data_IF_427931535003
#
_entry.id   IF_427931535003
#
_cell.length_a   1.000
_cell.length_b   1.000
_cell.length_c   1.000
_cell.angle_alpha   90.00
_cell.angle_beta   90.00
_cell.angle_gamma   90.00
#
_symmetry.space_group_name_H-M   'P 1'
#
loop_
_entity.id
_entity.type
_entity.pdbx_description
1 polymer ?
#
# COMPACT_ATOMS: atom_id res chain seq x y z
N UNK A 1 -8.41 -9.53 22.76
CA UNK A 1 -8.28 -11.10 22.86
C UNK A 1 -7.52 -11.31 23.54
N UNK A 2 -7.83 -13.12 24.20
CA UNK A 2 -7.00 -13.87 25.13
C UNK A 2 -5.74 -14.62 24.29
N UNK A 3 -4.87 -14.42 23.98
CA UNK A 3 -3.51 -15.26 22.97
C UNK A 3 -3.72 -16.36 23.88
N UNK A 4 -3.71 -17.66 23.58
CA UNK A 4 -3.93 -19.05 23.85
C UNK A 4 -2.47 -19.83 23.28
N UNK A 5 -2.25 -21.42 23.91
CA UNK A 5 -1.26 -21.84 23.56
C UNK A 5 -2.10 -22.27 22.16
N UNK A 6 -3.00 -22.34 21.66
CA UNK A 6 -3.45 -23.11 20.47
C UNK A 6 -3.19 -22.09 19.05
N UNK A 7 -2.21 -21.08 19.47
CA UNK A 7 -1.66 -20.24 18.20
C UNK A 7 -0.93 -20.67 17.77
N UNK A 8 -0.07 -21.68 18.32
CA UNK A 8 1.54 -22.19 17.39
C UNK A 8 0.75 -22.69 16.17
N UNK A 9 -0.29 -23.26 15.93
CA UNK A 9 -0.57 -23.77 14.57
C UNK A 9 -1.57 -23.12 13.88
N UNK A 10 -1.48 -21.48 13.94
CA UNK A 10 -2.20 -21.03 13.14
C UNK A 10 -1.47 -19.94 12.37
N UNK A 11 -1.63 -20.48 10.49
CA UNK A 11 -0.94 -19.45 9.55
C UNK A 11 -1.73 -18.44 9.59
N UNK A 12 -3.19 -18.01 9.33
CA UNK A 12 -3.76 -16.99 9.16
C UNK A 12 -4.69 -16.34 9.86
N UNK A 13 -4.00 -15.19 10.47
CA UNK A 13 -5.03 -14.40 11.03
C UNK A 13 -5.38 -12.91 10.71
N UNK A 14 -6.56 -13.09 10.45
CA UNK A 14 -7.68 -11.57 10.18
C UNK A 14 -8.31 -11.54 11.08
N UNK A 15 -8.14 -10.13 11.59
CA UNK A 15 -8.86 -9.27 12.38
C UNK A 15 -9.38 -8.23 12.27
N UNK A 16 -10.81 -8.18 12.35
CA UNK A 16 -11.70 -6.56 11.98
C UNK A 16 -12.35 -6.47 13.05
N UNK A 17 -12.55 -4.68 12.85
CA UNK A 17 -13.17 -4.33 13.78
C UNK A 17 -14.06 -3.33 13.34
N UNK A 18 -15.46 -3.42 13.67
CA UNK A 18 -16.42 -2.51 12.88
C UNK A 18 -16.52 -1.32 12.40
N UNK A 19 -16.61 -0.73 11.43
CA UNK A 19 -15.92 0.75 11.12
C UNK A 19 -16.94 1.33 11.94
N UNK A 20 -18.10 0.81 11.94
CA UNK A 20 -19.98 1.61 12.88
C UNK A 20 -18.83 1.91 14.62
N UNK A 21 -17.62 1.22 14.66
CA UNK A 21 -17.40 1.91 15.74
C UNK A 21 -15.91 3.23 15.12
N UNK A 22 -15.69 3.53 14.75
CA UNK A 22 -15.09 5.21 13.86
C UNK A 22 -15.67 6.22 14.95
N UNK A 23 -16.87 6.35 15.57
CA UNK A 23 -17.29 7.52 16.37
C UNK A 23 -17.72 6.76 17.73
N UNK A 24 -17.01 6.53 18.61
CA UNK A 24 -16.87 6.80 20.24
C UNK A 24 -16.50 6.12 21.11
N UNK A 25 -15.45 7.14 22.18
CA UNK A 25 -14.63 7.11 23.06
C UNK A 25 -13.43 6.87 22.97
N UNK A 26 -12.25 7.69 22.86
CA UNK A 26 -11.00 7.83 23.27
C UNK A 26 -11.03 7.01 24.58
N UNK A 27 -10.36 6.15 24.72
CA UNK A 27 -9.77 5.01 25.68
C UNK A 27 -10.98 3.49 25.31
N UNK A 28 -10.93 2.79 24.41
CA UNK A 28 -10.69 1.48 24.61
C UNK A 28 -9.54 1.07 24.58
N UNK A 29 -9.04 0.79 26.36
CA UNK A 29 -7.37 0.60 26.33
C UNK A 29 -7.63 -1.12 26.21
N UNK A 30 -8.28 -1.93 25.83
CA UNK A 30 -8.59 -3.32 26.05
C UNK A 30 -8.25 -4.82 24.98
N UNK A 31 -8.09 -4.05 23.73
CA UNK A 31 -7.92 -5.14 22.61
C UNK A 31 -6.32 -5.46 22.92
N UNK A 32 -5.24 -4.47 22.43
CA UNK A 32 -4.40 -5.11 21.87
C UNK A 32 -3.18 -4.87 23.45
N UNK A 33 -3.23 -4.05 23.85
CA UNK A 33 -2.47 -4.06 25.86
C UNK A 33 -2.29 -5.27 26.43
N UNK A 34 -3.63 -6.62 26.51
CA UNK A 34 -3.55 -7.75 27.01
C UNK A 34 -2.19 -8.41 26.66
N UNK A 35 -1.75 -7.96 25.18
CA UNK A 35 -0.48 -9.04 24.40
C UNK A 35 0.70 -9.06 24.75
N UNK A 36 0.88 -8.37 25.83
CA UNK A 36 2.29 -8.36 26.76
C UNK A 36 2.50 -9.16 28.20
N UNK A 37 0.98 -9.57 28.31
CA UNK A 37 0.85 -10.49 29.30
C UNK A 37 0.94 -12.37 28.83
N UNK A 38 1.08 -12.15 27.79
CA UNK A 38 0.79 -13.58 27.30
C UNK A 38 1.68 -14.08 25.75
N UNK A 39 2.74 -15.33 26.35
CA UNK A 39 3.25 -15.05 25.34
C UNK A 39 2.57 -16.18 24.43
N UNK A 40 2.36 -15.29 23.07
CA UNK A 40 2.06 -15.25 21.46
C UNK A 40 2.99 -16.12 21.15
N UNK A 41 2.53 -17.63 20.96
CA UNK A 41 3.45 -18.65 20.26
C UNK A 41 2.96 -18.43 18.90
N UNK A 42 3.34 -17.72 17.76
CA UNK A 42 3.18 -17.21 16.64
C UNK A 42 4.17 -17.41 15.55
N UNK A 43 4.83 -18.45 15.90
CA UNK A 43 5.96 -19.02 14.97
C UNK A 43 6.02 -19.46 13.47
N UNK A 44 4.27 -20.28 13.17
CA UNK A 44 3.90 -20.63 11.94
C UNK A 44 2.79 -19.66 11.19
N UNK A 45 2.74 -18.58 11.46
CA UNK A 45 2.03 -17.58 11.24
C UNK A 45 3.10 -17.09 9.79
N UNK A 46 2.23 -17.12 8.66
CA UNK A 46 2.45 -17.11 7.36
C UNK A 46 1.30 -15.78 6.63
N UNK A 47 0.57 -15.74 7.07
CA UNK A 47 -0.80 -14.38 6.95
C UNK A 47 -1.22 -13.58 8.12
N UNK A 48 -0.90 -12.01 8.50
CA UNK A 48 -1.43 -11.45 9.54
C UNK A 48 -2.39 -10.00 8.19
N UNK A 49 -3.50 -10.34 8.84
CA UNK A 49 -4.42 -8.92 8.14
C UNK A 49 -5.31 -8.11 9.76
N UNK A 50 -4.94 -7.27 10.03
CA UNK A 50 -5.67 -6.08 10.77
C UNK A 50 -6.42 -4.92 10.21
N UNK A 51 -7.58 -5.05 10.56
CA UNK A 51 -8.27 -3.78 9.68
C UNK A 51 -8.88 -3.21 10.85
N UNK A 52 -9.03 -1.75 10.73
CA UNK A 52 -9.52 -0.90 11.87
C UNK A 52 -9.30 -0.80 13.32
N UNK A 53 -7.79 -1.35 13.61
CA UNK A 53 -7.32 -1.53 14.41
C UNK A 53 -6.61 -0.58 15.09
N UNK A 54 -6.91 -0.07 16.87
CA UNK A 54 -6.01 0.68 17.16
C UNK A 54 -4.92 -0.17 17.83
N UNK A 55 -3.89 0.46 17.73
CA UNK A 55 -2.63 0.04 18.12
C UNK A 55 -1.80 0.97 19.36
N UNK A 56 -1.45 0.68 20.50
CA UNK A 56 -0.93 1.23 21.47
C UNK A 56 0.38 1.48 20.77
N UNK A 57 0.78 3.00 20.94
CA UNK A 57 2.73 3.15 20.54
C UNK A 57 3.33 2.28 21.26
N UNK A 58 4.37 1.92 20.79
CA UNK A 58 5.74 1.06 21.54
C UNK A 58 5.43 -0.69 22.60
N UNK A 59 4.08 -0.94 21.79
CA UNK A 59 3.38 -2.11 23.10
C UNK A 59 2.49 -3.01 22.40
N UNK A 60 2.40 -2.56 21.29
CA UNK A 60 1.23 -3.72 20.61
C UNK A 60 2.16 -5.05 19.01
N UNK A 61 1.86 -4.57 18.02
CA UNK A 61 2.42 -4.99 17.14
C UNK A 61 4.07 -5.37 16.88
N UNK A 62 4.88 -4.70 17.68
CA UNK A 62 6.26 -4.73 17.66
C UNK A 62 6.53 -5.99 18.31
N UNK A 63 5.59 -6.72 19.34
CA UNK A 63 5.17 -7.93 19.81
C UNK A 63 4.95 -8.85 19.58
N UNK A 64 4.08 -9.25 18.63
CA UNK A 64 3.51 -10.42 17.58
C UNK A 64 4.61 -10.32 16.61
N UNK A 65 4.91 -8.95 16.05
CA UNK A 65 5.45 -8.88 14.47
C UNK A 65 7.32 -9.73 14.67
N UNK A 66 7.60 -9.41 16.06
CA UNK A 66 9.01 -9.68 16.37
C UNK A 66 8.99 -11.30 16.88
N UNK A 67 7.88 -12.03 16.84
CA UNK A 67 7.70 -13.53 17.00
C UNK A 67 7.55 -14.30 15.66
N UNK A 68 6.77 -13.50 14.80
CA UNK A 68 6.58 -14.13 13.41
C UNK A 68 7.47 -14.38 12.95
N UNK A 69 8.14 -15.17 12.12
CA UNK A 69 9.57 -15.84 11.46
C UNK A 69 9.24 -15.95 9.81
N UNK A 70 8.25 -16.44 10.19
CA UNK A 70 7.37 -17.42 8.52
C UNK A 70 6.26 -16.39 7.91
N UNK A 71 6.19 -14.78 8.42
CA UNK A 71 5.16 -14.27 7.38
C UNK A 71 6.02 -14.17 6.72
N UNK A 72 4.58 -13.85 5.52
CA UNK A 72 4.44 -14.20 3.78
C UNK A 72 4.28 -13.17 3.54
N UNK A 73 2.68 -12.67 4.20
CA UNK A 73 1.73 -11.41 3.22
C UNK A 73 1.52 -10.65 5.08
N UNK A 74 1.52 -9.38 4.98
CA UNK A 74 0.87 -8.73 6.16
C UNK A 74 -0.11 -7.59 5.32
N UNK A 75 -1.56 -7.65 5.86
CA UNK A 75 -2.23 -6.20 5.47
C UNK A 75 -2.60 -5.66 6.21
N UNK A 76 -2.68 -4.17 6.74
CA UNK A 76 -3.03 -3.51 7.42
C UNK A 76 -3.64 -2.22 7.19
N UNK A 77 -5.31 -2.31 7.29
CA UNK A 77 -6.21 -1.56 7.10
C UNK A 77 -6.30 -0.77 7.96
N UNK A 78 -6.57 0.46 7.88
CA UNK A 78 -7.06 1.77 8.89
C UNK A 78 -6.30 1.77 10.24
N UNK A 79 -5.18 1.16 10.46
CA UNK A 79 -4.92 0.94 11.70
C UNK A 79 -3.89 1.77 12.18
N UNK A 80 -4.49 2.40 13.14
CA UNK A 80 -4.17 3.66 13.99
C UNK A 80 -3.13 3.55 14.55
N UNK A 81 -2.09 4.22 14.99
CA UNK A 81 -0.64 4.13 15.61
C UNK A 81 0.34 2.83 15.12
N UNK A 82 0.07 2.37 13.90
CA UNK A 82 1.34 1.97 13.56
C UNK A 82 2.88 2.85 13.29
N UNK A 83 3.83 2.14 13.61
CA UNK A 83 4.70 2.91 13.65
C UNK A 83 6.55 2.66 12.73
N UNK A 84 7.08 3.17 12.43
CA UNK A 84 8.21 2.56 11.82
C UNK A 84 9.02 1.11 13.00
N UNK A 85 9.29 1.61 13.97
CA UNK A 85 9.63 0.52 14.69
C UNK A 85 8.44 -0.88 14.52
N UNK A 86 7.77 -1.08 14.37
CA UNK A 86 6.86 -2.02 14.32
C UNK A 86 7.25 -3.03 12.85
N UNK A 87 7.36 -1.81 11.83
CA UNK A 87 7.60 -2.68 10.41
C UNK A 87 8.88 -2.60 10.50
N UNK A 88 9.76 -1.84 11.05
CA UNK A 88 11.28 -2.35 10.84
C UNK A 88 11.26 -3.68 11.66
N UNK A 89 10.57 -4.06 13.21
CA UNK A 89 10.86 -4.96 13.64
C UNK A 89 10.08 -6.14 12.75
N UNK A 90 9.13 -6.15 11.98
CA UNK A 90 8.83 -7.43 11.39
C UNK A 90 9.75 -7.62 10.14
N UNK A 91 10.47 -6.34 9.74
CA UNK A 91 11.64 -6.78 8.80
C UNK A 91 12.63 -7.34 8.86
N UNK A 92 13.21 -7.20 10.10
CA UNK A 92 14.29 -7.56 10.87
C UNK A 92 13.94 -9.49 10.68
N UNK A 93 12.34 -9.54 11.23
CA UNK A 93 12.13 -11.07 11.76
C UNK A 93 11.38 -11.82 10.81
N UNK A 94 10.91 -11.17 9.72
CA UNK A 94 10.60 -12.48 8.92
C UNK A 94 10.94 -11.45 7.47
N UNK A 95 12.10 -12.44 6.99
CA UNK A 95 12.67 -12.26 5.63
C UNK A 95 11.71 -12.93 4.44
N UNK A 96 10.69 -13.65 4.83
CA UNK A 96 9.95 -14.58 3.61
C UNK A 96 8.95 -13.77 3.33
N UNK A 97 8.51 -12.06 3.73
CA UNK A 97 7.92 -11.24 3.32
C UNK A 97 7.45 -11.32 2.04
N UNK A 98 6.55 -11.55 1.23
CA UNK A 98 6.43 -11.49 -0.37
C UNK A 98 5.43 -10.15 -0.42
N UNK A 99 4.43 -10.11 0.50
CA UNK A 99 3.15 -9.02 0.09
C UNK A 99 3.46 -8.23 1.46
N UNK A 100 3.11 -7.18 1.30
CA UNK A 100 3.25 -5.85 2.08
C UNK A 100 1.89 -4.93 1.32
N UNK A 101 0.53 -4.62 2.50
CA UNK A 101 0.05 -3.90 1.88
C UNK A 101 -0.21 -3.15 3.17
N UNK A 102 -0.42 -2.07 3.30
CA UNK A 102 -0.59 -0.12 3.87
C UNK A 102 -1.84 0.44 3.60
N UNK A 103 -2.89 0.30 3.87
CA UNK A 103 -4.01 1.43 4.03
C UNK A 103 -3.81 2.16 5.69
N UNK A 104 -2.90 3.34 5.30
CA UNK A 104 -2.68 4.61 6.66
C UNK A 104 -3.86 5.44 6.58
N UNK A 105 -4.64 5.08 8.28
CA UNK A 105 -6.05 6.18 7.81
C UNK A 105 -4.82 7.95 8.28
N UNK A 106 -5.73 8.73 7.62
CA UNK A 106 -4.97 9.85 7.74
C UNK A 106 -4.93 10.62 9.05
N UNK A 107 -3.98 10.76 10.12
CA UNK A 107 -4.27 11.71 10.55
C UNK A 107 -5.39 12.44 11.22
N UNK A 108 -6.50 12.10 11.38
CA UNK A 108 -7.91 12.96 11.32
C UNK A 108 -7.28 13.59 12.62
N UNK A 109 -6.98 15.30 12.20
CA UNK A 109 -7.91 16.27 13.07
C UNK A 109 -7.51 15.80 14.48
N UNK A 110 -6.80 16.02 15.70
CA UNK A 110 -6.33 16.37 16.79
C UNK A 110 -5.59 17.58 16.34
N UNK A 111 -6.31 18.64 17.20
CA UNK A 111 -4.81 19.58 16.86
C UNK A 111 -4.20 19.77 18.31
N UNK A 112 -3.09 19.64 18.03
CA UNK A 112 -2.21 20.60 18.86
C UNK A 112 -1.63 20.10 20.04
N UNK A 113 -2.24 18.74 20.36
CA UNK A 113 -1.63 18.07 21.59
C UNK A 113 -0.69 16.82 21.66
N UNK A 114 0.73 17.75 21.64
CA UNK A 114 2.17 16.75 21.64
C UNK A 114 3.02 16.62 20.01
N UNK A 115 3.70 17.50 19.72
CA UNK A 115 5.03 17.10 18.83
C UNK A 115 4.74 16.00 18.54
N UNK A 116 4.06 14.79 17.68
CA UNK A 116 3.77 13.45 17.33
C UNK A 116 5.08 13.22 16.98
N UNK A 117 6.30 12.42 17.58
CA UNK A 117 7.36 11.18 16.79
C UNK A 117 7.02 10.13 16.21
N UNK A 118 5.20 9.84 15.97
CA UNK A 118 4.53 8.54 16.04
C UNK A 118 4.52 8.11 14.36
N UNK A 119 5.20 8.48 13.68
CA UNK A 119 4.56 8.56 12.06
C UNK A 119 5.48 7.49 11.41
N UNK A 120 4.66 7.13 10.74
CA UNK A 120 5.53 5.46 9.68
C UNK A 120 6.01 6.82 8.59
N UNK A 121 7.10 6.25 8.55
CA UNK A 121 8.11 7.27 7.30
C UNK A 121 9.16 6.41 6.76
N UNK A 122 9.94 7.02 5.42
CA UNK A 122 11.08 6.32 4.71
C UNK A 122 11.82 5.27 5.45
N UNK A 123 11.84 5.55 6.86
CA UNK A 123 12.75 4.43 7.53
C UNK A 123 11.84 3.09 7.49
N UNK A 124 10.60 3.19 7.54
CA UNK A 124 10.02 1.77 7.62
C UNK A 124 10.36 1.26 6.33
N UNK A 125 9.95 1.50 5.35
CA UNK A 125 10.65 1.03 3.78
C UNK A 125 11.82 1.14 3.30
N UNK A 126 12.33 1.32 4.02
CA UNK A 126 14.07 1.22 3.65
C UNK A 126 13.99 -0.03 4.44
N UNK A 127 14.22 -0.27 5.58
CA UNK A 127 14.18 -1.56 6.50
C UNK A 127 13.45 -2.62 6.16
N UNK A 128 12.41 -2.54 5.53
CA UNK A 128 11.64 -3.85 4.35
C UNK A 128 12.36 -3.80 3.26
N UNK A 129 13.32 -2.80 2.26
CA UNK A 129 13.93 -2.68 1.09
C UNK A 129 15.19 -3.75 1.44
N UNK A 130 15.77 -3.59 2.61
CA UNK A 130 16.73 -3.95 2.98
C UNK A 130 16.81 -5.59 3.55
N UNK A 131 16.22 -6.22 4.29
CA UNK A 131 15.90 -7.39 5.10
C UNK A 131 14.68 -8.27 4.20
N UNK A 132 13.42 -7.67 3.55
CA UNK A 132 12.71 -8.79 2.62
C UNK A 132 12.79 -8.41 0.98
N UNK A 133 13.94 -9.33 1.25
CA UNK A 133 14.39 -9.55 -0.65
C UNK A 133 13.76 -10.22 -1.41
N UNK A 134 12.55 -11.13 -1.30
CA UNK A 134 11.56 -12.04 -1.89
C UNK A 134 10.05 -10.70 -1.60
N UNK A 135 10.28 -9.71 -1.58
CA UNK A 135 8.84 -8.89 -1.95
C UNK A 135 8.58 -8.78 -3.01
N UNK A 136 7.45 -9.21 -3.39
CA UNK A 136 7.12 -8.96 -4.75
C UNK A 136 5.55 -8.06 -4.98
N UNK A 137 4.74 -8.09 -3.95
CA UNK A 137 3.60 -6.72 -3.93
C UNK A 137 3.74 -6.25 -2.66
N UNK A 138 3.28 -5.08 -3.33
CA UNK A 138 3.48 -3.58 -2.41
C UNK A 138 1.87 -3.22 -2.90
N UNK A 139 1.40 -2.62 -1.99
CA UNK A 139 0.03 -2.12 -2.01
C UNK A 139 -0.03 -0.83 -0.84
N UNK A 140 0.27 0.65 -1.20
CA UNK A 140 0.23 1.77 -0.06
C UNK A 140 -1.13 2.32 -0.66
N UNK A 141 -1.84 3.01 0.56
CA UNK A 141 -3.00 3.56 0.11
C UNK A 141 -3.38 4.45 1.19
N UNK A 142 -3.86 5.58 1.09
CA UNK A 142 -4.25 6.90 1.81
C UNK A 142 -5.64 6.98 1.81
N UNK A 143 -5.74 7.21 3.07
CA UNK A 143 -7.67 7.65 3.74
C UNK A 143 -8.23 8.25 3.50
N UNK A 144 -7.59 9.76 2.99
CA UNK A 144 -7.56 11.05 2.86
C UNK A 144 -7.37 11.47 1.06
N UNK A 145 -8.95 11.91 0.38
CA UNK A 145 -9.11 12.15 -0.86
C UNK A 145 -8.74 13.47 -0.96
N UNK A 146 -8.49 14.56 -0.14
CA UNK A 146 -8.55 16.16 0.00
C UNK A 146 -7.27 16.51 0.75
N UNK A 147 -6.40 17.20 0.07
CA UNK A 147 -5.59 18.19 0.55
C UNK A 147 -4.48 17.84 1.48
N UNK A 148 -3.35 18.14 0.77
CA UNK A 148 -1.73 16.85 0.84
C UNK A 148 -1.74 16.52 2.56
N UNK A 149 -2.00 15.54 2.10
CA UNK A 149 -1.69 14.40 3.06
C UNK A 149 -0.05 14.79 3.93
N UNK A 150 0.44 15.38 4.63
CA UNK A 150 1.93 15.38 5.21
C UNK A 150 2.25 14.04 4.99
N UNK A 151 2.56 13.66 4.15
CA UNK A 151 2.85 12.37 3.48
C UNK A 151 4.10 11.52 3.97
N UNK A 152 3.40 10.58 4.76
CA UNK A 152 4.31 9.59 5.83
C UNK A 152 5.31 9.28 4.89
N UNK A 153 5.24 8.89 3.38
CA UNK A 153 6.41 8.24 2.51
C UNK A 153 6.38 9.35 1.57
N UNK A 154 7.68 9.54 1.04
CA UNK A 154 8.28 10.80 0.05
C UNK A 154 8.42 9.35 -1.20
N UNK A 155 8.83 10.29 -2.46
CA UNK A 155 8.64 9.54 -3.68
C UNK A 155 9.77 8.85 -3.35
N UNK A 156 11.12 9.16 -2.51
CA UNK A 156 12.53 8.28 -2.63
C UNK A 156 12.40 7.24 -1.97
N UNK A 157 11.12 7.16 -0.73
CA UNK A 157 11.16 6.25 0.04
C UNK A 157 10.17 4.53 -0.85
N UNK A 158 9.55 5.08 -1.57
CA UNK A 158 8.80 4.02 -2.40
C UNK A 158 9.82 3.86 -3.35
N UNK A 159 10.81 4.82 -3.85
CA UNK A 159 11.61 4.24 -5.27
C UNK A 159 12.65 2.99 -4.71
N UNK A 160 13.02 3.55 -3.32
CA UNK A 160 14.30 3.14 -2.93
C UNK A 160 13.79 1.49 -2.70
N UNK A 161 12.12 1.01 -2.19
CA UNK A 161 11.87 -0.31 -1.99
C UNK A 161 11.52 -0.81 -3.43
N UNK A 162 11.35 -0.68 -4.36
CA UNK A 162 10.96 -1.02 -5.88
C UNK A 162 12.16 -1.29 -6.65
N UNK A 163 13.41 -0.49 -6.40
CA UNK A 163 14.80 -0.30 -6.89
C UNK A 163 15.61 -1.61 -5.97
N UNK A 164 14.87 -1.81 -5.05
CA UNK A 164 15.78 -2.99 -4.09
C UNK A 164 15.26 -4.32 -3.80
N UNK A 165 13.71 -4.60 -3.79
CA UNK A 165 12.99 -6.00 -3.95
C UNK A 165 12.79 -6.14 -5.36
N UNK A 166 12.57 -7.66 -5.72
CA UNK A 166 11.44 -7.75 -7.03
C UNK A 166 10.21 -7.41 -7.22
N UNK A 167 9.64 -5.90 -7.06
CA UNK A 167 8.28 -5.60 -6.85
C UNK A 167 7.73 -6.22 -8.39
N UNK A 168 6.78 -7.07 -8.37
CA UNK A 168 6.00 -7.33 -10.09
C UNK A 168 4.45 -7.16 -9.61
N UNK A 169 4.12 -6.20 -8.70
CA UNK A 169 2.53 -6.20 -8.61
C UNK A 169 2.86 -4.51 -7.20
N UNK A 170 2.79 -2.99 -8.00
CA UNK A 170 2.67 -2.17 -7.60
C UNK A 170 1.07 -0.95 -7.38
N UNK A 171 0.58 -1.35 -6.34
CA UNK A 171 -0.84 -0.56 -6.05
C UNK A 171 -0.50 0.51 -5.17
N UNK A 172 -0.58 1.93 -5.63
CA UNK A 172 -0.55 2.64 -5.33
C UNK A 172 -2.17 3.51 -5.27
N UNK A 173 -2.97 4.12 -4.12
CA UNK A 173 -3.84 4.63 -4.13
C UNK A 173 -4.17 5.82 -2.81
N UNK A 174 -4.30 6.76 -3.50
CA UNK A 174 -4.22 8.25 -3.13
C UNK A 174 -2.99 8.70 -2.00
N UNK A 175 -1.54 8.10 -3.63
CA UNK A 175 -0.69 8.31 -3.39
C UNK A 175 -0.32 9.92 -3.81
N UNK A 176 0.04 10.74 -2.97
CA UNK A 176 0.47 12.10 -3.52
C UNK A 176 1.54 12.59 -4.30
N UNK A 177 2.33 12.11 -3.28
CA UNK A 177 4.09 12.11 -3.88
C UNK A 177 4.62 11.28 -4.78
N UNK A 178 3.67 10.20 -5.46
CA UNK A 178 3.63 9.85 -6.74
C UNK A 178 3.19 10.48 -7.72
N UNK A 179 4.49 11.12 -8.95
CA UNK A 179 3.94 11.88 -9.94
C UNK A 179 4.97 11.20 -11.07
N UNK A 180 5.61 12.11 -12.13
CA UNK A 180 6.00 11.62 -13.55
C UNK A 180 7.74 11.15 -13.40
N UNK A 181 8.22 12.00 -12.48
CA UNK A 181 9.65 11.40 -11.88
C UNK A 181 9.42 10.17 -10.93
N UNK A 182 8.88 9.90 -10.40
CA UNK A 182 8.15 8.53 -9.83
C UNK A 182 7.83 7.44 -11.35
N UNK A 183 6.72 7.79 -11.92
CA UNK A 183 7.38 6.83 -12.99
C UNK A 183 8.66 6.55 -14.36
N UNK A 184 9.16 7.53 -14.06
CA UNK A 184 10.41 7.39 -14.73
C UNK A 184 11.40 6.56 -13.78
N UNK A 185 11.26 6.70 -12.18
CA UNK A 185 11.91 5.25 -11.25
C UNK A 185 11.48 3.70 -11.44
N UNK A 186 10.09 3.83 -12.38
CA UNK A 186 9.54 2.71 -12.27
C UNK A 186 10.19 1.98 -14.12
N UNK A 187 10.79 2.46 -14.64
CA UNK A 187 11.78 2.38 -15.85
C UNK A 187 12.81 1.50 -15.72
N UNK A 188 13.21 1.18 -14.49
CA UNK A 188 14.50 0.73 -14.02
C UNK A 188 13.80 -0.74 -13.18
N UNK A 189 12.15 -0.88 -12.86
CA UNK A 189 11.62 -2.23 -12.49
C UNK A 189 11.39 -3.14 -13.14
N UNK A 190 12.66 -3.96 -12.99
CA UNK A 190 12.77 -5.15 -14.62
C UNK A 190 11.55 -6.00 -13.99
N UNK A 191 11.46 -6.26 -12.49
CA UNK A 191 10.51 -7.46 -12.60
C UNK A 191 9.24 -6.91 -12.46
N UNK A 192 8.53 -5.46 -12.52
CA UNK A 192 6.67 -5.13 -12.09
C UNK A 192 6.18 -5.71 -13.71
N UNK A 193 5.14 -6.07 -12.93
CA UNK A 193 4.21 -7.27 -14.28
C UNK A 193 2.78 -6.21 -14.11
N UNK A 194 2.69 -6.02 -12.94
CA UNK A 194 1.53 -5.23 -12.45
C UNK A 194 1.62 -3.61 -11.99
N UNK A 195 0.78 -2.64 -12.48
CA UNK A 195 0.42 -1.15 -11.95
C UNK A 195 -0.83 -1.08 -11.93
N UNK A 196 -0.77 -0.42 -10.76
CA UNK A 196 -2.34 -0.03 -9.99
C UNK A 196 -2.03 1.47 -9.80
N UNK A 197 -3.10 2.66 -10.02
CA UNK A 197 -2.96 3.74 -9.74
C UNK A 197 -4.15 4.14 -9.68
N UNK A 198 -4.32 4.85 -8.43
CA UNK A 198 -5.74 5.33 -7.73
C UNK A 198 -5.46 6.55 -7.27
N UNK A 199 -6.52 7.18 -7.53
CA UNK A 199 -6.21 8.89 -7.15
C UNK A 199 -4.96 9.34 -7.52
N UNK A 200 -3.88 8.95 -7.76
CA UNK A 200 -2.63 9.71 -8.38
C UNK A 200 -2.72 10.72 -9.24
N UNK A 201 -3.08 11.80 -8.57
CA UNK A 201 -3.08 13.52 -9.68
C UNK A 201 -2.02 13.88 -10.28
N UNK A 202 -1.07 13.89 -9.30
CA UNK A 202 0.35 14.56 -9.81
C UNK A 202 0.99 13.23 -11.08
N UNK A 203 -0.08 12.23 -11.26
CA UNK A 203 0.90 12.17 -12.45
C UNK A 203 -0.13 12.20 -14.01
N UNK A 204 0.94 12.65 -15.09
CA UNK A 204 0.42 13.13 -15.85
C UNK A 204 0.35 12.60 -17.42
N UNK A 205 0.28 13.16 -18.17
CA UNK A 205 0.41 11.97 -19.47
C UNK A 205 2.16 11.92 -19.69
N UNK A 206 2.90 12.64 -19.39
CA UNK A 206 4.35 12.37 -19.68
C UNK A 206 4.74 11.27 -18.76
N UNK A 207 4.31 11.08 -17.79
CA UNK A 207 4.77 9.75 -16.82
C UNK A 207 3.93 8.94 -17.29
N UNK A 208 2.52 8.57 -17.99
CA UNK A 208 2.22 7.84 -18.45
C UNK A 208 2.72 7.04 -19.96
N UNK A 209 3.33 7.96 -20.52
CA UNK A 209 3.59 7.48 -21.99
C UNK A 209 5.01 6.80 -21.23
N UNK A 210 5.86 6.66 -20.43
CA UNK A 210 6.62 5.87 -20.01
C UNK A 210 6.54 4.85 -20.29
N UNK A 211 5.12 3.99 -19.46
CA UNK A 211 4.67 2.76 -19.40
C UNK A 211 5.22 1.82 -20.63
N UNK A 212 5.37 2.79 -21.83
CA UNK A 212 5.67 1.87 -23.35
C UNK A 212 7.05 1.52 -23.22
N UNK A 213 8.12 1.86 -22.15
CA UNK A 213 8.92 1.61 -21.99
C UNK A 213 9.52 0.45 -20.57
N UNK A 214 8.54 -0.24 -19.57
CA UNK A 214 8.21 -0.54 -18.59
C UNK A 214 8.79 -2.25 -19.27
N UNK A 215 9.85 -2.72 -19.10
CA UNK A 215 10.57 -3.99 -19.00
C UNK A 215 9.40 -5.52 -19.28
N UNK A 216 8.87 -5.45 -18.15
CA UNK A 216 8.08 -6.39 -18.24
C UNK A 216 6.31 -6.29 -17.57
N UNK A 217 5.90 -4.60 -17.84
CA UNK A 217 4.33 -4.47 -17.59
C UNK A 217 3.51 -4.59 -18.56
N UNK A 218 2.94 -5.72 -17.65
CA UNK A 218 1.44 -6.30 -18.80
C UNK A 218 0.07 -6.26 -18.62
N UNK A 219 -0.39 -5.23 -16.76
CA UNK A 219 -1.21 -4.95 -16.39
C UNK A 219 -1.45 -3.71 -16.02
N UNK A 220 -2.12 -2.76 -16.74
CA UNK A 220 -1.88 -1.56 -15.97
C UNK A 220 -3.36 -0.80 -15.61
N UNK A 221 -3.74 -0.88 -14.37
CA UNK A 221 -4.90 -0.27 -13.90
C UNK A 221 -5.00 1.26 -13.50
N UNK A 222 -5.78 2.02 -14.14
CA UNK A 222 -5.84 4.14 -13.56
C UNK A 222 -7.22 3.99 -13.09
N UNK A 223 -7.54 4.25 -12.00
CA UNK A 223 -8.57 4.72 -11.40
C UNK A 223 -8.82 6.33 -11.06
N UNK A 224 -9.79 6.84 -10.93
CA UNK A 224 -9.69 8.15 -10.46
C UNK A 224 -8.59 9.09 -10.54
N UNK A 225 -7.82 8.67 -11.89
CA UNK A 225 -6.58 9.75 -12.42
C UNK A 225 -7.34 10.73 -13.02
N UNK A 226 -6.62 12.14 -12.67
CA UNK A 226 -7.36 13.26 -12.69
C UNK A 226 -6.48 14.37 -14.28
N UNK A 227 -4.92 13.64 -13.77
CA UNK A 227 -3.82 14.18 -14.66
C UNK A 227 -3.96 13.40 -15.94
N UNK A 228 -4.57 12.56 -16.08
CA UNK A 228 -3.91 11.63 -17.54
C UNK A 228 -5.30 11.91 -18.19
N UNK A 229 -5.04 12.27 -19.69
CA UNK A 229 -5.85 12.57 -20.73
C UNK A 229 -5.69 11.09 -21.72
N UNK A 230 -6.20 11.04 -23.03
CA UNK A 230 -6.08 10.38 -24.02
C UNK A 230 -4.71 10.21 -24.38
N UNK A 231 -3.51 10.94 -24.74
CA UNK A 231 -2.56 11.52 -25.22
C UNK A 231 -1.18 10.74 -24.08
N UNK A 232 -1.80 10.12 -23.11
CA UNK A 232 -0.90 9.62 -21.79
C UNK A 232 -1.04 8.26 -22.72
N UNK A 233 -2.29 7.64 -23.56
CA UNK A 233 -2.41 6.23 -23.58
C UNK A 233 -1.83 6.46 -25.60
N UNK A 234 -1.07 7.48 -26.06
CA UNK A 234 -0.57 7.55 -27.43
C UNK A 234 0.32 6.20 -27.75
N UNK A 235 1.51 6.10 -26.34
CA UNK A 235 2.31 5.04 -27.29
C UNK A 235 2.24 3.37 -26.70
N UNK A 236 0.82 3.37 -25.87
CA UNK A 236 0.65 1.91 -25.49
C UNK A 236 -0.47 1.41 -26.78
N UNK A 237 -0.77 2.38 -27.51
CA UNK A 237 -2.09 1.80 -29.02
C UNK A 237 -1.18 1.30 -29.23
N UNK A 238 -1.45 -0.06 -29.82
CA UNK A 238 -0.63 -0.94 -31.14
C UNK A 238 0.61 -1.53 -30.83
N UNK A 239 1.02 -1.26 -29.72
CA UNK A 239 1.87 -2.16 -28.92
C UNK A 239 2.05 -3.40 -28.49
N UNK A 240 1.26 -3.85 -28.16
CA UNK A 240 0.08 -4.97 -27.74
C UNK A 240 1.09 -5.42 -26.89
N UNK A 241 2.25 -5.09 -26.15
CA UNK A 241 2.75 -4.49 -24.87
C UNK A 241 2.02 -5.05 -23.41
N UNK A 242 0.86 -4.91 -23.38
CA UNK A 242 -0.15 -4.51 -22.12
C UNK A 242 -1.16 -5.76 -22.71
N UNK A 243 -1.11 -6.75 -21.57
CA UNK A 243 -2.13 -7.88 -21.79
C UNK A 243 -3.71 -7.44 -21.00
N UNK A 244 -3.36 -6.22 -20.20
CA UNK A 244 -4.70 -6.15 -19.80
C UNK A 244 -4.52 -3.97 -19.18
N UNK A 245 -5.45 -3.60 -19.62
CA UNK A 245 -5.51 -2.16 -19.65
C UNK A 245 -7.33 -1.87 -18.50
N UNK A 246 -7.16 -1.19 -17.32
CA UNK A 246 -8.56 -0.93 -17.09
C UNK A 246 -8.31 0.12 -16.79
N UNK A 247 -9.18 0.93 -16.98
CA UNK A 247 -9.38 2.61 -16.82
C UNK A 247 -11.22 2.56 -15.95
N UNK A 248 -11.09 2.94 -14.91
CA UNK A 248 -12.21 3.48 -14.11
C UNK A 248 -12.27 4.60 -13.63
N UNK A 249 -13.26 5.43 -14.14
CA UNK A 249 -13.66 6.64 -13.52
C UNK A 249 -12.40 8.40 -13.56
N UNK A 250 -11.56 7.71 -14.54
CA UNK A 250 -10.72 8.71 -15.76
C UNK A 250 -11.67 9.92 -16.23
N UNK A 251 -12.04 10.63 -15.59
CA UNK A 251 -12.80 11.96 -16.47
C UNK A 251 -12.24 12.26 -17.79
N UNK A 252 -10.97 12.69 -17.89
CA UNK A 252 -10.17 12.34 -19.09
C UNK A 252 -9.89 11.96 -20.07
N UNK A 253 -10.08 10.39 -20.24
CA UNK A 253 -9.82 8.65 -20.55
C UNK A 253 -11.47 9.14 -21.38
N UNK A 254 -11.33 8.78 -22.59
CA UNK A 254 -12.51 8.38 -23.51
C UNK A 254 -12.29 6.99 -23.72
N UNK A 255 -13.40 6.62 -24.09
CA UNK A 255 -13.17 4.67 -24.50
C UNK A 255 -12.45 4.26 -25.71
N UNK A 256 -12.94 5.42 -26.22
CA UNK A 256 -12.12 5.03 -27.76
C UNK A 256 -10.41 5.16 -27.45
N UNK A 257 -9.70 6.03 -26.74
CA UNK A 257 -8.60 6.00 -26.05
C UNK A 257 -7.55 4.90 -25.77
N UNK A 258 -8.40 4.03 -24.99
CA UNK A 258 -8.19 2.75 -24.32
C UNK A 258 -8.26 1.87 -25.72
N UNK A 259 -8.61 1.82 -26.67
CA UNK A 259 -9.28 0.64 -27.93
C UNK A 259 -7.41 0.69 -28.59
N UNK A 260 -7.85 -0.83 -28.63
CA UNK A 260 -6.08 -0.77 -28.88
C UNK A 260 -4.52 -0.81 -27.63
N UNK A 261 -5.06 -0.22 -26.86
CA UNK A 261 -3.77 -0.33 -26.22
C UNK A 261 -3.57 -1.42 -25.35
N UNK A 262 -3.79 -2.55 -24.90
CA UNK A 262 -3.99 -3.64 -24.88
C UNK A 262 -4.80 -4.98 -25.12
N UNK A 263 -4.76 -5.93 -25.18
CA UNK A 263 -5.36 -7.14 -25.69
C UNK A 263 -6.97 -7.41 -24.76
N UNK A 264 -6.81 -7.23 -23.66
CA UNK A 264 -7.86 -6.90 -23.06
C UNK A 264 -8.03 -5.89 -22.32
N UNK A 265 -9.23 -4.83 -22.79
CA UNK A 265 -9.45 -3.54 -22.25
C UNK A 265 -11.08 -3.72 -21.42
N UNK A 266 -10.92 -2.40 -20.31
CA UNK A 266 -11.56 -2.65 -19.20
C UNK A 266 -12.04 -1.13 -19.48
N UNK A 267 -13.34 -0.56 -19.67
CA UNK A 267 -13.49 1.24 -19.25
C UNK A 267 -15.29 1.00 -18.43
N UNK A 268 -14.73 1.65 -18.15
CA UNK A 268 -15.73 2.46 -16.81
C UNK A 268 -15.77 3.38 -16.51
N UNK A 269 -16.74 4.10 -16.45
CA UNK A 269 -16.62 5.86 -15.94
C UNK A 269 -17.76 5.81 -15.18
N UNK A 270 -18.03 5.88 -13.95
CA UNK A 270 -19.13 6.42 -12.63
C UNK A 270 -18.47 7.83 -12.41
N UNK A 271 -19.05 8.84 -12.45
CA UNK A 271 -18.23 10.01 -12.06
C UNK A 271 -19.28 11.01 -11.03
N UNK A 272 -20.01 9.87 -10.40
CA UNK A 272 -20.74 10.53 -9.25
C UNK A 272 -20.19 11.17 -8.32
N UNK A 273 -19.28 10.44 -7.91
CA UNK A 273 -18.00 10.89 -7.22
C UNK A 273 -17.48 12.53 -6.88
N UNK A 274 -17.87 13.00 -8.20
CA UNK A 274 -17.19 14.56 -8.54
C UNK A 274 -18.06 15.19 -7.96
N UNK A 275 -19.56 14.84 -7.62
CA UNK A 275 -20.53 15.74 -7.38
C UNK A 275 -20.98 15.51 -5.95
#
# INVERSE_FOLDING_TARGET
MKLGASWRKLKKLQFEVDANYRYMKVYDRLAVDQWQKQAVPCESMLELSLVSCIISPGRGLACVLGKCKNLEKIHLDMCVGVRDSDIITLAKNSSNLHSLSLRVPSDFSLPLLMGNPLRLTDESLKAVAEHCRLLESIRICFSDGEFPSFSSFTLEGILILIQMCPIRELALDHVHCFNDAGMEGLCLAQSLEALELVGCHEVTDEGLQLVAQFPGLKTLRLKKCLGITNDGLEPLVGSYKLELLAVEDCPQISERAVHGAAKTVSFRQDLSWMY
#
